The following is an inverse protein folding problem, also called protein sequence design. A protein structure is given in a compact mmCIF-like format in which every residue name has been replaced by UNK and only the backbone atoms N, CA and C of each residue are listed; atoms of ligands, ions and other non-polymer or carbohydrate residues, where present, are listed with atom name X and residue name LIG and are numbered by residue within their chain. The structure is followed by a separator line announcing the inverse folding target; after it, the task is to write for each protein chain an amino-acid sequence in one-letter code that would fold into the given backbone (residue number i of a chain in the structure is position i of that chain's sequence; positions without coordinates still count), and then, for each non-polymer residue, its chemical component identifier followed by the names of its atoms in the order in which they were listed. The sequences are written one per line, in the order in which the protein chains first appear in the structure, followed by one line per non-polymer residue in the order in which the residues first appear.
data_IF_874814496439
#
_entry.id   IF_874814496439
#
_cell.length_a   1.000
_cell.length_b   1.000
_cell.length_c   1.000
_cell.angle_alpha   90.00
_cell.angle_beta   90.00
_cell.angle_gamma   90.00
#
_symmetry.space_group_name_H-M   'P 1'
#
loop_
_entity.id
_entity.type
_entity.pdbx_description
1 polymer ?
#
# COMPACT_ATOMS: atom_id res chain seq x y z
N UNK A 1 -6.63 54.71 -12.53
CA UNK A 1 -7.97 53.86 -13.35
C UNK A 1 -7.40 52.53 -14.24
N UNK A 2 -6.62 51.42 -13.14
CA UNK A 2 -6.22 50.59 -13.88
C UNK A 2 -6.48 49.30 -12.49
N UNK A 3 -7.17 49.23 -11.47
CA UNK A 3 -7.70 48.58 -10.59
C UNK A 3 -8.92 47.84 -11.00
N UNK A 4 -9.94 48.45 -11.65
CA UNK A 4 -11.16 47.48 -12.59
C UNK A 4 -10.71 46.49 -13.68
N UNK A 5 -9.29 46.92 -13.86
CA UNK A 5 -8.98 45.87 -15.19
C UNK A 5 -8.67 44.77 -14.59
N UNK A 6 -8.08 44.19 -13.24
CA UNK A 6 -7.69 43.27 -12.69
C UNK A 6 -8.39 42.36 -12.61
N UNK A 7 -10.14 43.03 -12.15
CA UNK A 7 -10.85 42.48 -10.81
C UNK A 7 -11.76 41.64 -11.95
N UNK A 8 -12.19 41.80 -13.33
CA UNK A 8 -12.44 41.34 -14.67
C UNK A 8 -11.50 40.10 -14.84
N UNK A 9 -10.27 39.96 -15.17
CA UNK A 9 -9.48 38.23 -15.20
C UNK A 9 -10.39 37.55 -14.87
N UNK A 10 -10.14 37.75 -13.00
CA UNK A 10 -10.17 36.35 -12.16
C UNK A 10 -11.44 36.01 -11.91
N UNK A 11 -12.95 36.48 -12.90
CA UNK A 11 -13.57 35.87 -12.81
C UNK A 11 -14.35 35.05 -13.73
N UNK A 12 -13.33 35.24 -15.26
CA UNK A 12 -13.19 34.16 -16.17
C UNK A 12 -12.48 32.90 -16.08
N UNK A 13 -11.80 32.71 -15.09
CA UNK A 13 -11.48 31.61 -14.60
C UNK A 13 -12.34 30.04 -13.91
N UNK A 14 -13.35 30.68 -13.21
CA UNK A 14 -14.38 30.16 -12.60
C UNK A 14 -15.52 29.56 -12.63
N UNK A 15 -15.84 29.60 -14.16
CA UNK A 15 -16.54 29.36 -14.69
C UNK A 15 -16.77 28.34 -15.37
N UNK A 16 -15.67 27.50 -16.02
CA UNK A 16 -15.57 26.25 -16.18
C UNK A 16 -15.43 24.73 -15.49
N UNK A 17 -16.92 24.80 -14.18
CA UNK A 17 -17.13 23.73 -13.76
C UNK A 17 -17.82 22.85 -14.23
N UNK A 18 -17.89 22.29 -15.54
CA UNK A 18 -18.80 21.40 -15.77
C UNK A 18 -18.22 19.77 -15.94
N UNK A 19 -19.33 18.96 -15.08
CA UNK A 19 -18.81 17.88 -14.69
C UNK A 19 -18.42 16.82 -16.39
N UNK A 20 -17.10 16.09 -16.57
CA UNK A 20 -17.01 14.90 -16.80
C UNK A 20 -16.53 13.55 -16.11
N UNK A 21 -17.96 13.70 -14.97
CA UNK A 21 -18.19 12.34 -14.49
C UNK A 21 -18.97 11.08 -15.92
N UNK A 22 -17.66 10.23 -16.69
CA UNK A 22 -17.97 9.60 -16.99
C UNK A 22 -16.88 8.32 -17.70
N UNK A 23 -16.17 7.35 -17.50
CA UNK A 23 -15.65 6.47 -18.01
C UNK A 23 -16.42 4.75 -17.39
N UNK A 24 -17.56 4.26 -18.15
CA UNK A 24 -18.33 3.07 -17.81
C UNK A 24 -16.36 2.20 -17.64
N UNK A 25 -16.07 1.46 -16.68
CA UNK A 25 -15.64 0.76 -16.57
C UNK A 25 -16.09 -0.67 -17.63
N UNK A 26 -15.41 -1.24 -18.49
CA UNK A 26 -15.64 -2.43 -19.52
C UNK A 26 -16.14 -3.60 -18.26
N UNK A 27 -16.94 -4.40 -18.86
CA UNK A 27 -17.10 -5.93 -18.10
C UNK A 27 -15.70 -6.43 -18.20
N UNK A 28 -14.75 -6.85 -16.89
CA UNK A 28 -13.78 -7.46 -17.11
C UNK A 28 -13.45 -8.91 -17.19
N UNK A 29 -13.73 -9.53 -18.60
CA UNK A 29 -13.80 -10.74 -19.05
C UNK A 29 -13.82 -12.17 -17.61
N UNK A 30 -14.42 -13.00 -17.74
CA UNK A 30 -13.88 -13.77 -16.89
C UNK A 30 -12.95 -14.46 -17.14
N UNK A 31 -11.79 -14.02 -15.96
CA UNK A 31 -10.66 -14.64 -16.14
C UNK A 31 -10.62 -15.50 -15.59
N UNK A 32 -9.81 -17.43 -16.51
CA UNK A 32 -10.14 -18.55 -16.26
C UNK A 32 -9.62 -18.77 -14.80
N UNK A 33 -10.67 -20.28 -14.19
CA UNK A 33 -10.26 -20.37 -12.59
C UNK A 33 -9.03 -21.07 -12.30
N UNK A 34 -8.25 -20.46 -11.38
CA UNK A 34 -6.90 -20.99 -10.81
C UNK A 34 -7.20 -21.80 -10.13
N UNK A 35 -6.49 -23.17 -10.88
CA UNK A 35 -6.42 -23.94 -9.98
C UNK A 35 -6.74 -24.59 -8.60
N UNK A 36 -7.12 -25.07 -7.65
CA UNK A 36 -6.52 -25.16 -6.34
C UNK A 36 -4.92 -25.72 -6.15
N UNK A 37 -3.81 -25.33 -6.05
CA UNK A 37 -2.77 -26.02 -5.41
C UNK A 37 -3.01 -27.31 -4.30
N UNK A 38 -3.70 -28.30 -4.49
CA UNK A 38 -3.43 -29.55 -3.25
C UNK A 38 -1.72 -29.68 -3.21
N UNK A 39 -1.74 -29.50 -1.95
CA UNK A 39 -0.17 -30.56 -1.57
C UNK A 39 -0.26 -31.69 -1.77
N UNK A 40 0.29 -32.21 -2.80
CA UNK A 40 0.71 -33.59 -2.99
C UNK A 40 1.28 -34.07 -1.32
N UNK A 41 0.90 -34.96 -0.77
CA UNK A 41 1.66 -35.35 0.51
C UNK A 41 2.05 -36.93 0.13
N UNK A 42 3.62 -37.35 -0.56
CA UNK A 42 3.83 -38.35 -0.65
C UNK A 42 4.17 -39.07 0.79
N UNK A 43 3.82 -39.95 1.18
CA UNK A 43 4.34 -40.61 2.84
C UNK A 43 5.56 -41.26 2.37
N UNK A 44 6.93 -41.24 2.84
CA UNK A 44 7.74 -42.30 3.35
C UNK A 44 7.99 -43.01 4.80
N UNK A 45 8.06 -44.28 4.78
CA UNK A 45 8.27 -45.27 5.54
C UNK A 45 9.76 -45.19 6.57
N UNK A 46 9.37 -45.32 7.68
CA UNK A 46 10.22 -46.31 8.78
C UNK A 46 11.34 -45.41 9.61
N UNK A 47 10.65 -45.56 10.99
CA UNK A 47 11.30 -45.38 12.20
C UNK A 47 12.38 -46.21 13.10
N UNK A 48 13.18 -46.33 13.79
CA UNK A 48 13.30 -45.24 15.33
C UNK A 48 14.67 -45.02 15.53
N UNK A 49 15.23 -44.82 17.12
CA UNK A 49 14.58 -43.70 17.99
C UNK A 49 15.93 -43.45 18.66
N UNK A 50 15.94 -42.29 19.04
CA UNK A 50 16.68 -41.19 20.28
C UNK A 50 16.47 -40.01 20.39
N UNK A 51 15.85 -39.86 21.90
CA UNK A 51 15.55 -38.78 22.75
C UNK A 51 15.26 -37.32 22.60
N UNK A 52 14.17 -36.87 23.02
CA UNK A 52 13.55 -35.59 23.05
C UNK A 52 14.32 -34.66 22.86
N UNK A 53 15.52 -33.57 22.21
CA UNK A 53 15.59 -32.69 22.36
C UNK A 53 14.89 -32.15 21.75
N UNK A 54 14.07 -30.90 22.06
CA UNK A 54 13.41 -30.07 21.94
C UNK A 54 13.72 -29.13 20.73
N UNK A 55 13.60 -29.57 19.43
CA UNK A 55 14.25 -28.83 18.42
C UNK A 55 13.36 -27.09 18.62
N UNK A 56 13.83 -26.45 18.65
CA UNK A 56 13.46 -25.31 18.41
C UNK A 56 12.81 -25.18 17.01
N UNK A 57 11.85 -25.25 16.69
CA UNK A 57 11.12 -25.01 15.66
C UNK A 57 11.53 -24.18 14.71
N UNK A 58 12.44 -23.84 13.68
CA UNK A 58 12.88 -22.69 13.49
C UNK A 58 11.63 -21.97 12.51
N UNK A 59 11.29 -20.53 13.00
CA UNK A 59 10.12 -19.93 12.96
C UNK A 59 10.49 -19.88 11.57
N UNK A 60 8.82 -20.71 10.77
CA UNK A 60 8.53 -19.99 9.11
C UNK A 60 8.71 -19.22 8.90
N UNK A 61 9.56 -18.68 8.12
CA UNK A 61 9.77 -17.17 7.36
C UNK A 61 8.44 -16.51 6.99
N UNK A 62 8.06 -15.35 7.74
CA UNK A 62 7.65 -14.68 6.92
C UNK A 62 7.26 -14.15 6.35
N UNK A 63 6.15 -14.20 5.47
CA UNK A 63 5.61 -13.53 4.30
C UNK A 63 6.35 -11.97 3.65
N UNK A 64 7.15 -11.98 2.84
CA UNK A 64 7.96 -10.56 3.16
C UNK A 64 6.75 -9.61 2.04
N UNK A 65 5.61 -10.25 1.87
CA UNK A 65 4.43 -9.22 0.89
C UNK A 65 3.66 -9.73 1.57
N UNK A 66 2.62 -8.97 0.90
CA UNK A 66 0.94 -9.35 0.85
C UNK A 66 0.59 -10.17 -0.17
N UNK A 67 -0.18 -11.33 -0.10
CA UNK A 67 -1.02 -11.90 -1.36
C UNK A 67 -2.08 -10.38 -1.98
N UNK A 68 -2.89 -10.11 -0.79
CA UNK A 68 -3.59 -8.63 -1.33
C UNK A 68 -3.15 -7.36 -1.98
N UNK A 69 -2.07 -7.15 -1.19
CA UNK A 69 -1.33 -5.75 -1.80
C UNK A 69 -0.28 -6.10 -2.60
N UNK A 70 0.38 -5.30 -3.40
CA UNK A 70 1.26 -5.16 -4.50
C UNK A 70 2.33 -4.43 -4.15
N UNK A 71 3.48 -4.54 -4.35
CA UNK A 71 4.67 -4.35 -3.45
C UNK A 71 5.08 -2.39 -4.21
N UNK A 72 5.47 -1.62 -3.60
CA UNK A 72 5.91 -0.56 -4.45
C UNK A 72 6.71 -0.87 -5.94
N UNK A 73 6.92 -0.11 -6.92
CA UNK A 73 7.42 -0.56 -8.09
C UNK A 73 8.77 0.01 -7.86
N UNK A 74 9.77 -0.75 -7.77
CA UNK A 74 11.69 -0.55 -8.08
C UNK A 74 11.64 0.05 -6.72
N UNK A 75 11.94 -0.66 -5.75
CA UNK A 75 12.29 -0.35 -4.44
C UNK A 75 12.10 -1.54 -3.02
N UNK A 76 13.23 -1.60 -2.36
CA UNK A 76 13.60 -2.45 -1.24
C UNK A 76 12.56 -1.61 -0.36
N UNK A 77 11.39 -2.87 0.00
CA UNK A 77 10.16 -2.66 1.16
C UNK A 77 9.84 -4.03 1.46
N UNK A 78 9.49 -3.59 2.43
CA UNK A 78 9.18 -5.32 3.42
C UNK A 78 7.34 -4.87 3.79
N UNK A 79 6.69 -5.84 4.05
CA UNK A 79 5.61 -5.99 4.29
C UNK A 79 5.37 -6.10 6.16
N UNK A 80 5.14 -5.23 6.57
CA UNK A 80 4.02 -5.08 7.94
C UNK A 80 3.04 -5.45 8.18
N UNK A 81 2.60 -6.34 8.39
CA UNK A 81 1.08 -6.90 8.76
C UNK A 81 0.46 -6.16 9.98
N UNK A 82 1.28 -6.08 10.88
CA UNK A 82 0.36 -4.98 11.86
C UNK A 82 0.07 -3.98 11.73
N UNK A 83 0.84 -3.56 10.77
CA UNK A 83 0.42 -1.89 10.17
C UNK A 83 -0.49 -1.97 8.87
N UNK A 84 0.07 -2.71 8.23
CA UNK A 84 -0.92 -3.47 7.03
C UNK A 84 -0.89 -2.93 5.65
N UNK A 85 0.91 -2.41 5.83
CA UNK A 85 1.93 -1.75 4.91
C UNK A 85 3.38 -2.06 4.26
N UNK A 86 3.53 -1.60 3.34
CA UNK A 86 4.83 -1.71 3.21
C UNK A 86 5.79 -0.49 3.33
N UNK A 87 6.50 -0.73 4.44
CA UNK A 87 7.75 0.05 4.73
C UNK A 87 8.86 0.02 4.12
N UNK A 88 9.25 1.00 3.11
CA UNK A 88 10.16 1.08 2.58
C UNK A 88 11.73 0.78 3.65
N UNK A 89 12.50 0.73 2.88
CA UNK A 89 13.75 0.38 3.63
C UNK A 89 14.87 1.39 3.85
N UNK A 90 15.08 1.95 2.21
CA UNK A 90 15.95 2.99 2.28
C UNK A 90 14.89 4.72 2.24
N UNK A 91 13.86 4.78 3.38
CA UNK A 91 13.48 5.56 3.29
C UNK A 91 12.39 5.81 5.19
N UNK A 92 13.13 6.27 5.97
CA UNK A 92 12.21 6.49 7.33
C UNK A 92 10.95 6.92 7.45
N UNK A 93 10.18 6.54 7.82
CA UNK A 93 8.38 6.94 8.30
C UNK A 93 8.29 6.92 7.01
N UNK A 94 8.82 6.32 6.05
CA UNK A 94 8.06 6.58 4.49
C UNK A 94 7.10 4.57 4.72
N UNK A 95 5.57 4.70 4.01
CA UNK A 95 4.93 3.58 4.07
C UNK A 95 4.64 3.42 2.64
N UNK A 96 4.15 2.49 1.95
CA UNK A 96 3.20 2.12 0.93
C UNK A 96 1.73 1.40 0.68
N UNK A 97 1.04 1.44 0.37
CA UNK A 97 -0.07 0.66 0.14
C UNK A 97 -0.95 1.12 -1.27
N UNK A 98 -1.77 0.09 -2.19
CA UNK A 98 -2.18 0.49 -2.61
C UNK A 98 -1.94 1.89 -3.73
N UNK A 99 -0.59 1.94 -4.16
CA UNK A 99 -0.10 3.03 -4.85
C UNK A 99 -0.27 4.50 -3.82
N UNK A 100 -0.27 4.46 -3.27
CA UNK A 100 0.36 5.38 -2.08
C UNK A 100 1.06 5.92 -1.27
N UNK A 101 1.96 6.51 -1.67
CA UNK A 101 3.02 6.68 -0.16
C UNK A 101 2.26 7.44 1.11
N UNK A 102 2.72 7.09 2.08
CA UNK A 102 2.02 7.75 3.41
C UNK A 102 3.84 8.15 3.94
N UNK A 103 3.95 9.10 4.56
CA UNK A 103 5.00 9.75 4.99
C UNK A 103 4.45 10.66 6.75
N UNK A 104 5.33 10.15 7.49
CA UNK A 104 5.14 10.63 8.79
C UNK A 104 5.97 11.68 8.85
N UNK A 105 5.87 13.45 9.09
CA UNK A 105 6.92 13.96 9.34
C UNK A 105 6.11 15.39 10.16
N UNK A 106 6.02 14.82 11.75
CA UNK A 106 5.22 15.83 12.20
C UNK A 106 3.74 16.36 11.52
N UNK A 107 3.06 15.16 11.48
CA UNK A 107 2.08 14.79 10.42
C UNK A 107 1.55 14.14 8.88
N UNK A 108 0.87 13.77 8.97
CA UNK A 108 0.71 12.71 8.23
C UNK A 108 0.62 13.58 6.26
N UNK A 109 1.30 13.12 5.47
CA UNK A 109 1.60 13.22 4.02
C UNK A 109 1.33 12.50 3.23
N UNK A 110 0.91 12.24 1.96
CA UNK A 110 0.80 11.39 1.09
C UNK A 110 1.36 11.85 -0.41
N UNK A 111 1.50 10.86 -1.12
CA UNK A 111 1.88 10.82 -2.48
C UNK A 111 1.73 9.63 -3.14
N UNK A 112 1.57 9.92 -4.80
CA UNK A 112 1.91 8.76 -5.35
C UNK A 112 3.42 8.38 -6.11
N UNK A 113 3.97 9.30 -5.64
CA UNK A 113 5.36 9.05 -5.87
C UNK A 113 6.67 8.88 -4.38
N UNK A 114 7.35 8.23 -4.61
CA UNK A 114 7.95 8.14 -2.96
C UNK A 114 8.83 9.38 -2.72
N UNK A 115 9.01 10.16 -3.55
CA UNK A 115 9.90 11.41 -3.25
C UNK A 115 8.76 12.52 -3.58
N UNK A 116 7.36 12.73 -3.38
CA UNK A 116 6.72 13.81 -3.62
C UNK A 116 6.22 13.74 -4.82
N UNK A 117 5.61 15.32 -5.22
CA UNK A 117 5.04 16.22 -4.42
C UNK A 117 4.12 15.27 -3.14
N UNK A 118 4.29 15.65 -1.48
CA UNK A 118 3.59 15.21 -0.73
C UNK A 118 1.98 16.11 -0.67
N UNK A 119 1.28 15.72 -0.28
CA UNK A 119 0.00 16.24 -0.08
C UNK A 119 -0.23 15.89 1.80
N UNK A 120 -0.82 16.99 2.38
CA UNK A 120 -1.05 17.17 3.64
C UNK A 120 -2.52 15.79 3.71
N UNK A 121 -2.35 15.65 4.68
CA UNK A 121 -3.75 14.54 5.10
C UNK A 121 -3.78 14.04 6.51
N UNK A 122 -4.97 13.56 7.22
CA UNK A 122 -5.21 13.71 8.50
C UNK A 122 -5.20 11.96 8.78
N UNK A 123 -5.61 12.30 10.00
CA UNK A 123 -5.35 10.76 10.22
C UNK A 123 -6.37 9.64 9.56
N UNK A 124 -7.35 10.15 9.39
CA UNK A 124 -8.49 9.32 8.49
C UNK A 124 -8.04 9.18 7.25
N UNK A 125 -7.08 9.67 6.51
CA UNK A 125 -6.49 9.36 5.27
C UNK A 125 -5.49 8.65 5.16
N UNK A 126 -4.92 8.21 6.57
CA UNK A 126 -3.76 6.88 6.67
C UNK A 126 -4.55 5.57 6.49
N UNK A 127 -3.77 4.26 6.66
CA UNK A 127 -4.34 3.62 7.07
C UNK A 127 -4.32 2.92 8.61
N UNK A 128 -5.15 2.86 9.45
CA UNK A 128 -5.49 2.53 10.21
C UNK A 128 -4.62 2.01 11.07
N UNK A 129 -3.44 0.91 10.55
CA UNK A 129 -2.75 0.47 11.45
C UNK A 129 -1.23 1.66 11.90
N UNK A 130 -0.92 2.62 11.08
CA UNK A 130 -0.16 3.79 10.89
C UNK A 130 -0.90 4.88 11.42
N UNK A 131 -2.08 5.30 11.58
CA UNK A 131 -2.50 6.41 12.63
C UNK A 131 -2.50 5.95 13.92
N UNK A 132 -2.88 4.09 14.53
CA UNK A 132 -2.46 4.18 15.65
C UNK A 132 -0.76 3.85 16.73
N UNK A 133 -0.29 3.97 15.47
CA UNK A 133 1.25 3.81 15.67
C UNK A 133 2.20 5.89 15.95
N UNK A 134 1.67 6.10 15.18
CA UNK A 134 1.80 8.07 15.15
C UNK A 134 0.92 8.76 15.35
N UNK A 135 1.04 9.43 16.37
CA UNK A 135 0.07 10.02 17.09
C UNK A 135 0.87 11.41 17.17
#
# INVERSE_FOLDING_TARGET
MTALARITLLTLVMGLSACAVQRPSEPSAPLPPIPPSTPTTKPAPSTPPVKPVIPNKPAKPLPRTSASFAPPPGGNSHWDAKLGVYVLDNQTNTFYRQRTYYRWNNGWSRSVSPNGPWEDTTIEGVPAGLGRQFH
#
